data_IF_472612912987
#
_entry.id   IF_472612912987
#
_cell.length_a   1.000
_cell.length_b   1.000
_cell.length_c   1.000
_cell.angle_alpha   90.00
_cell.angle_beta   90.00
_cell.angle_gamma   90.00
#
_symmetry.space_group_name_H-M   'P 1'
#
loop_
_entity.id
_entity.type
_entity.pdbx_description
1 polymer ?
#
# COMPACT_ATOMS: atom_id res chain seq x y z
N UNK A 1 -11.42 40.79 2.38
CA UNK A 1 -12.10 39.69 2.50
C UNK A 1 -12.29 38.77 1.43
N UNK A 2 -12.00 38.94 -0.06
CA UNK A 2 -11.67 38.20 -1.16
C UNK A 2 -10.55 37.53 -1.53
N UNK A 3 -9.45 37.91 -1.09
CA UNK A 3 -8.30 38.07 -0.67
C UNK A 3 -7.85 36.62 -0.22
N UNK A 4 -8.77 36.79 1.85
CA UNK A 4 -8.34 35.06 2.41
C UNK A 4 -8.93 34.30 1.91
N UNK A 5 -10.61 34.11 1.29
CA UNK A 5 -11.01 33.27 0.58
C UNK A 5 -9.71 32.36 -0.46
N UNK A 6 -9.50 32.91 -1.19
CA UNK A 6 -8.64 32.16 -2.10
C UNK A 6 -7.02 31.43 -1.44
N UNK A 7 -6.80 32.29 -0.15
CA UNK A 7 -5.74 31.66 0.28
C UNK A 7 -5.53 29.94 1.35
N UNK A 8 -7.77 30.22 1.70
CA UNK A 8 -8.11 28.97 2.34
C UNK A 8 -8.05 27.62 1.35
N UNK A 9 -8.27 28.13 0.11
CA UNK A 9 -9.01 27.18 -0.94
C UNK A 9 -7.03 26.62 -1.77
N UNK A 10 -6.25 27.39 -1.62
CA UNK A 10 -4.66 26.89 -2.16
C UNK A 10 -4.13 25.82 -0.90
N UNK A 11 -4.43 26.28 0.18
CA UNK A 11 -3.84 25.23 1.83
C UNK A 11 -4.72 24.17 1.38
N UNK A 12 -5.91 24.13 1.65
CA UNK A 12 -7.11 22.87 1.14
C UNK A 12 -6.10 22.06 -0.04
N UNK A 13 -5.99 22.23 -1.03
CA UNK A 13 -5.33 21.51 -2.43
C UNK A 13 -4.07 20.73 -2.22
N UNK A 14 -3.17 21.26 -1.33
CA UNK A 14 -1.97 20.39 -0.77
C UNK A 14 -2.24 19.97 0.05
N UNK A 15 -2.73 19.96 0.70
CA UNK A 15 -3.48 18.78 2.06
C UNK A 15 -3.57 17.59 1.75
N UNK A 16 -3.96 17.70 0.04
CA UNK A 16 -4.28 16.24 -0.88
C UNK A 16 -3.14 15.37 -1.28
N UNK A 17 -2.49 16.37 -1.69
CA UNK A 17 -1.25 15.47 -2.58
C UNK A 17 -0.17 15.03 -0.96
N UNK A 18 -0.11 15.52 -0.56
CA UNK A 18 0.55 14.74 0.72
C UNK A 18 0.78 13.18 1.57
N UNK A 19 -0.77 13.09 1.82
CA UNK A 19 -0.91 12.00 2.10
C UNK A 19 -0.48 10.82 1.27
N UNK A 20 -0.39 10.93 -0.28
CA UNK A 20 -0.49 9.28 -0.93
C UNK A 20 0.92 9.18 -0.82
N UNK A 21 2.28 9.88 -0.54
CA UNK A 21 3.92 9.31 -0.73
C UNK A 21 4.13 8.82 0.50
N UNK A 22 3.63 7.31 0.92
CA UNK A 22 4.33 6.80 1.65
C UNK A 22 5.71 6.54 1.24
N UNK A 23 6.52 7.25 1.59
CA UNK A 23 8.47 7.42 1.09
C UNK A 23 8.73 6.04 2.25
N UNK A 24 8.55 5.25 1.50
CA UNK A 24 9.09 3.84 2.40
C UNK A 24 10.82 3.86 2.39
N UNK A 25 11.36 4.56 3.45
CA UNK A 25 12.82 4.30 3.13
C UNK A 25 13.12 2.73 3.87
N UNK A 26 13.10 1.96 2.80
CA UNK A 26 13.84 0.92 3.21
C UNK A 26 14.97 1.05 3.62
N UNK A 27 15.19 0.01 4.69
CA UNK A 27 16.74 -0.14 4.71
C UNK A 27 17.27 -1.14 4.32
N UNK A 28 18.35 -1.48 3.60
CA UNK A 28 18.50 -2.43 2.98
C UNK A 28 18.67 -4.07 3.44
N UNK A 29 17.49 -4.12 3.80
CA UNK A 29 17.80 -5.85 4.03
C UNK A 29 18.24 -6.47 3.39
N UNK A 30 19.12 -7.40 4.03
CA UNK A 30 19.73 -8.86 3.80
C UNK A 30 18.51 -9.86 3.65
N UNK A 31 18.04 -9.40 2.64
CA UNK A 31 16.63 -10.71 2.65
C UNK A 31 17.48 -11.98 2.09
N UNK A 32 18.02 -12.60 2.59
CA UNK A 32 18.53 -14.13 2.41
C UNK A 32 17.05 -14.46 3.77
N UNK A 33 15.87 -14.20 3.06
CA UNK A 33 14.96 -14.69 4.17
C UNK A 33 14.16 -15.76 3.46
N UNK A 34 14.01 -16.65 4.45
CA UNK A 34 12.89 -18.14 3.80
C UNK A 34 11.88 -17.61 3.23
N UNK A 35 11.44 -18.61 1.62
CA UNK A 35 10.30 -17.90 1.31
C UNK A 35 9.23 -17.02 1.88
N UNK A 36 8.47 -16.40 1.66
CA UNK A 36 7.08 -15.85 1.92
C UNK A 36 5.90 -17.64 1.71
N UNK A 37 5.33 -17.32 3.51
CA UNK A 37 4.59 -18.34 3.51
C UNK A 37 3.36 -18.35 2.47
N UNK A 38 3.12 -18.85 1.32
CA UNK A 38 2.20 -18.59 0.98
C UNK A 38 1.13 -19.75 1.03
N UNK A 39 -0.51 -18.84 0.75
CA UNK A 39 -2.09 -20.24 0.69
C UNK A 39 -1.79 -20.87 -0.48
N UNK A 40 -1.83 -21.86 -0.49
CA UNK A 40 -1.81 -22.65 -2.04
C UNK A 40 -3.59 -22.64 -2.55
N UNK A 41 -3.58 -22.24 -3.55
CA UNK A 41 -5.09 -22.71 -4.39
C UNK A 41 -5.93 -21.86 -3.80
N UNK A 42 -5.86 -20.84 -2.69
CA UNK A 42 -7.63 -20.84 -1.99
C UNK A 42 -7.48 -19.61 -2.03
N UNK A 43 -7.66 -18.22 -3.23
CA UNK A 43 -7.76 -16.77 -2.84
C UNK A 43 -9.12 -16.85 -2.32
N UNK A 44 -9.87 -17.06 -2.07
CA UNK A 44 -11.08 -16.38 -0.97
C UNK A 44 -10.89 -16.79 0.28
N UNK A 45 -10.12 -17.71 0.92
CA UNK A 45 -8.97 -17.69 2.52
C UNK A 45 -7.67 -16.24 2.14
N UNK A 46 -7.61 -16.57 1.54
CA UNK A 46 -6.33 -15.48 1.67
C UNK A 46 -6.62 -14.02 1.35
N UNK A 47 -7.50 -13.81 0.60
CA UNK A 47 -7.61 -12.37 0.80
C UNK A 47 -9.03 -12.29 1.87
N UNK A 48 -9.47 -12.86 2.67
CA UNK A 48 -9.89 -13.01 3.82
C UNK A 48 -9.22 -12.76 4.75
N UNK A 49 -8.19 -13.28 5.18
CA UNK A 49 -6.68 -13.30 6.23
C UNK A 49 -6.10 -11.75 5.97
N UNK A 50 -6.00 -11.61 4.86
CA UNK A 50 -5.25 -10.03 4.36
C UNK A 50 -6.41 -9.14 4.95
N UNK A 51 -7.07 -9.10 4.74
CA UNK A 51 -7.96 -7.87 5.10
C UNK A 51 -8.48 -8.00 6.63
N UNK A 52 -8.60 -9.12 7.50
CA UNK A 52 -8.82 -9.29 8.48
C UNK A 52 -7.45 -8.37 9.50
N UNK A 53 -6.20 -8.93 8.75
CA UNK A 53 -4.95 -8.35 9.24
C UNK A 53 -4.54 -7.04 8.91
N UNK A 54 -5.27 -6.16 7.78
CA UNK A 54 -5.15 -5.16 7.59
C UNK A 54 -3.72 -5.35 6.80
N UNK A 55 -3.45 -6.27 5.77
CA UNK A 55 -2.06 -6.49 5.16
C UNK A 55 -2.09 -6.32 3.51
N UNK A 56 -1.40 -6.13 2.76
CA UNK A 56 -1.50 -6.05 1.42
C UNK A 56 -2.01 -7.91 1.19
N UNK A 57 -2.30 -7.85 -0.19
CA UNK A 57 -2.29 -9.33 -0.65
C UNK A 57 -1.27 -9.32 -1.70
N UNK A 58 0.20 -9.81 -1.72
CA UNK A 58 1.20 -10.81 -3.24
C UNK A 58 -0.10 -11.82 -2.95
N UNK A 59 0.22 -11.68 -4.82
CA UNK A 59 0.20 -13.30 -5.22
C UNK A 59 0.75 -13.44 -6.99
N UNK A 60 1.27 -14.55 -6.40
CA UNK A 60 2.28 -15.11 -7.34
C UNK A 60 1.53 -16.11 -8.18
N UNK A 61 1.44 -15.88 -9.70
CA UNK A 61 0.83 -16.71 -10.69
C UNK A 61 1.90 -17.28 -11.80
N UNK A 62 1.69 -18.56 -12.20
CA UNK A 62 2.64 -19.18 -12.92
C UNK A 62 1.76 -19.94 -13.59
N UNK A 63 2.01 -20.02 -14.56
CA UNK A 63 2.13 -20.91 -15.77
C UNK A 63 3.28 -21.98 -16.29
N UNK A 64 3.20 -22.96 -16.84
CA UNK A 64 4.09 -24.15 -17.69
C UNK A 64 4.79 -23.56 -19.44
N UNK A 65 3.51 -22.80 -19.67
CA UNK A 65 4.26 -22.97 -20.99
C UNK A 65 4.97 -21.11 -21.41
#
# INVERSE_FOLDING_TARGET
MRTHLSSLLVVGLLACSAARTSAVSEPAASHARAPLPFIEDDYPRALSEAKSRGLPLFVDTWAPW
#
